data_IF_453528369683
#
_entry.id   IF_453528369683
#
_cell.length_a   1.000
_cell.length_b   1.000
_cell.length_c   1.000
_cell.angle_alpha   90.00
_cell.angle_beta   90.00
_cell.angle_gamma   90.00
#
_symmetry.space_group_name_H-M   'P 1'
#
loop_
_entity.id
_entity.type
_entity.pdbx_description
1 polymer ?
#
# COMPACT_ATOMS: atom_id res chain seq x y z
N UNK A 1 23.45 -58.29 20.94
CA UNK A 1 22.17 -58.08 19.72
C UNK A 1 22.53 -57.03 19.23
N UNK A 2 22.87 -56.20 18.03
CA UNK A 2 22.50 -55.72 16.77
C UNK A 2 21.07 -54.65 17.21
N UNK A 3 21.38 -53.98 16.75
CA UNK A 3 22.60 -52.75 15.93
C UNK A 3 21.87 -51.55 16.27
N UNK A 4 22.63 -50.91 16.11
CA UNK A 4 22.47 -48.65 16.00
C UNK A 4 22.53 -48.32 14.65
N UNK A 5 21.68 -47.66 13.50
CA UNK A 5 21.76 -47.19 12.59
C UNK A 5 22.62 -45.69 12.37
N UNK A 6 24.05 -45.46 11.70
CA UNK A 6 24.36 -44.53 11.89
C UNK A 6 24.77 -44.62 10.16
N UNK A 7 24.21 -43.58 9.32
CA UNK A 7 25.21 -42.77 8.28
C UNK A 7 24.17 -42.69 7.27
N UNK A 8 24.26 -40.75 7.90
CA UNK A 8 24.04 -40.34 6.29
C UNK A 8 24.77 -39.14 6.14
N UNK A 9 26.17 -39.21 5.92
CA UNK A 9 27.08 -38.16 5.12
C UNK A 9 27.77 -38.56 4.28
N UNK A 10 27.50 -37.48 2.91
CA UNK A 10 28.75 -37.71 1.70
C UNK A 10 28.35 -37.38 0.66
N UNK A 11 27.60 -35.90 0.26
CA UNK A 11 27.32 -35.69 -0.67
C UNK A 11 28.81 -34.65 -1.41
N UNK A 12 29.71 -35.21 -1.95
CA UNK A 12 30.79 -34.39 -2.78
C UNK A 12 30.55 -34.40 -3.76
N UNK A 13 30.72 -32.71 -3.87
CA UNK A 13 30.70 -31.94 -4.81
C UNK A 13 31.56 -32.72 -6.11
N UNK A 14 31.18 -32.81 -6.97
CA UNK A 14 32.55 -33.35 -7.91
C UNK A 14 32.74 -32.13 -8.56
N UNK A 15 34.47 -32.04 -8.97
CA UNK A 15 34.95 -30.77 -9.71
C UNK A 15 34.62 -31.02 -11.27
N UNK A 16 34.09 -30.76 -11.77
CA UNK A 16 34.07 -29.80 -13.47
C UNK A 16 35.16 -28.95 -13.43
N UNK A 17 35.87 -28.95 -14.67
CA UNK A 17 37.00 -28.27 -14.98
C UNK A 17 38.36 -28.85 -14.49
N UNK A 18 39.28 -29.53 -15.36
CA UNK A 18 40.58 -29.89 -15.91
C UNK A 18 40.94 -30.88 -16.20
N UNK A 19 40.81 -30.74 -17.68
CA UNK A 19 41.11 -31.88 -18.63
C UNK A 19 42.55 -30.96 -19.37
N UNK A 20 43.82 -31.43 -19.21
CA UNK A 20 45.00 -30.98 -19.48
C UNK A 20 45.02 -32.17 -20.85
N UNK A 21 45.29 -31.61 -21.81
CA UNK A 21 45.82 -32.46 -22.78
C UNK A 21 47.45 -32.63 -22.66
N UNK A 22 48.46 -34.16 -21.98
CA UNK A 22 49.36 -34.05 -22.09
C UNK A 22 50.02 -34.12 -23.38
N UNK A 23 51.44 -33.29 -24.12
CA UNK A 23 51.88 -33.37 -25.04
C UNK A 23 52.99 -33.88 -25.09
N UNK A 24 54.01 -35.14 -25.90
CA UNK A 24 55.33 -35.28 -25.47
C UNK A 24 56.62 -34.62 -25.45
N UNK A 25 57.49 -35.66 -25.25
CA UNK A 25 58.66 -35.31 -25.22
C UNK A 25 59.43 -34.69 -26.54
N UNK A 26 59.85 -34.14 -27.19
CA UNK A 26 60.76 -34.40 -28.58
C UNK A 26 62.06 -33.36 -28.02
N UNK A 27 63.35 -34.19 -28.23
CA UNK A 27 64.96 -34.23 -28.19
C UNK A 27 65.04 -32.50 -28.68
N UNK A 28 65.74 -32.03 -27.80
CA UNK A 28 66.94 -31.01 -28.59
C UNK A 28 67.80 -31.39 -29.53
N UNK A 29 67.74 -30.65 -30.74
CA UNK A 29 68.87 -30.22 -31.53
C UNK A 29 68.47 -28.64 -31.99
N UNK A 30 70.04 -28.38 -32.07
CA UNK A 30 70.28 -27.28 -33.38
C UNK A 30 70.02 -25.99 -32.64
N UNK A 31 70.67 -25.24 -32.67
CA UNK A 31 70.64 -23.51 -33.04
C UNK A 31 70.16 -22.96 -33.83
N UNK A 32 69.31 -22.21 -34.54
CA UNK A 32 69.14 -21.50 -34.90
C UNK A 32 68.26 -19.94 -34.65
N UNK A 33 69.15 -18.91 -35.25
CA UNK A 33 68.42 -17.59 -34.97
C UNK A 33 66.64 -17.63 -35.01
N UNK A 34 65.67 -16.96 -33.87
CA UNK A 34 64.72 -16.54 -33.65
C UNK A 34 64.32 -15.08 -34.12
N UNK A 35 64.07 -14.68 -34.92
CA UNK A 35 63.95 -13.30 -34.89
C UNK A 35 62.59 -12.76 -33.54
N UNK A 36 63.23 -11.74 -33.12
CA UNK A 36 62.30 -11.04 -31.73
C UNK A 36 60.73 -10.88 -32.16
N UNK A 37 59.96 -11.76 -31.98
CA UNK A 37 58.52 -11.14 -32.14
C UNK A 37 58.08 -10.08 -31.11
N UNK A 38 58.16 -8.86 -31.86
CA UNK A 38 57.75 -7.45 -31.30
C UNK A 38 55.97 -7.64 -30.65
N UNK A 39 56.20 -7.99 -29.26
CA UNK A 39 54.88 -8.13 -28.65
C UNK A 39 54.06 -6.63 -28.76
N UNK A 40 53.33 -7.13 -29.85
CA UNK A 40 52.36 -6.53 -29.79
C UNK A 40 51.66 -6.45 -28.14
N UNK A 41 51.79 -5.42 -27.54
CA UNK A 41 51.00 -4.76 -25.73
C UNK A 41 49.43 -5.02 -26.98
N UNK A 42 48.98 -5.78 -26.59
CA UNK A 42 47.54 -5.97 -26.62
C UNK A 42 46.84 -4.77 -25.69
N UNK A 43 46.90 -3.72 -25.99
CA UNK A 43 45.64 -3.29 -24.98
C UNK A 43 44.05 -3.61 -24.47
N UNK A 44 44.29 -4.60 -23.11
CA UNK A 44 43.30 -4.57 -22.59
C UNK A 44 42.23 -3.93 -22.66
N UNK A 45 41.53 -3.55 -23.52
CA UNK A 45 40.17 -2.22 -23.34
C UNK A 45 39.85 -2.79 -22.09
N UNK A 46 40.25 -2.09 -20.97
CA UNK A 46 39.16 -2.50 -19.84
C UNK A 46 37.73 -2.20 -20.52
N UNK A 47 36.77 -2.95 -20.68
CA UNK A 47 35.34 -2.90 -20.73
C UNK A 47 34.78 -2.25 -19.72
N UNK A 48 34.80 -1.57 -19.54
CA UNK A 48 34.02 -0.87 -18.51
C UNK A 48 32.56 -1.05 -18.81
N UNK A 49 32.09 -1.75 -18.28
CA UNK A 49 30.46 -2.61 -18.46
C UNK A 49 30.20 -2.13 -17.01
N UNK A 50 29.00 -0.84 -16.66
CA UNK A 50 28.42 -0.77 -15.86
C UNK A 50 27.39 -1.09 -16.19
N UNK A 51 26.27 -1.25 -15.04
CA UNK A 51 24.86 -1.51 -15.18
C UNK A 51 23.85 -0.04 -15.36
N UNK A 52 23.62 0.27 -16.57
CA UNK A 52 23.10 1.54 -16.70
C UNK A 52 22.30 2.22 -15.93
N UNK A 53 21.37 1.12 -15.53
CA UNK A 53 20.53 2.02 -13.89
C UNK A 53 21.58 1.79 -12.62
N UNK A 54 22.61 1.66 -12.41
CA UNK A 54 23.47 2.20 -11.47
C UNK A 54 24.38 3.48 -11.91
N UNK A 55 24.33 3.81 -12.87
CA UNK A 55 24.96 5.37 -13.48
C UNK A 55 24.22 5.95 -12.78
N UNK A 56 24.44 7.31 -12.06
CA UNK A 56 23.84 8.13 -12.34
C UNK A 56 24.16 9.42 -12.96
N UNK A 57 23.26 10.06 -13.94
CA UNK A 57 23.14 10.96 -14.82
C UNK A 57 21.94 12.24 -14.24
N UNK A 58 22.53 13.20 -15.39
CA UNK A 58 21.75 14.53 -15.38
C UNK A 58 19.97 14.15 -15.35
N UNK A 59 19.95 13.05 -16.40
CA UNK A 59 18.28 12.59 -16.83
C UNK A 59 17.87 11.55 -16.36
N UNK A 60 18.77 10.62 -15.52
CA UNK A 60 18.10 9.74 -14.44
C UNK A 60 17.79 9.91 -13.66
N UNK A 61 18.51 10.80 -12.39
CA UNK A 61 18.85 11.60 -11.22
C UNK A 61 17.06 11.84 -10.97
N UNK A 62 16.38 12.29 -11.58
CA UNK A 62 14.81 12.56 -11.37
C UNK A 62 13.88 11.24 -10.67
N UNK A 63 14.77 10.04 -11.49
CA UNK A 63 13.31 8.59 -11.75
C UNK A 63 14.12 8.35 -10.38
N UNK A 64 15.31 8.01 -9.85
CA UNK A 64 15.91 7.51 -8.99
C UNK A 64 16.33 8.31 -7.71
N UNK A 65 15.72 9.51 -7.55
CA UNK A 65 15.91 10.21 -6.30
C UNK A 65 15.24 9.76 -5.09
N UNK A 66 13.95 9.19 -5.32
CA UNK A 66 14.18 8.54 -3.91
C UNK A 66 14.38 7.13 -3.63
N UNK A 67 15.18 6.48 -4.63
CA UNK A 67 15.89 5.46 -4.44
C UNK A 67 17.10 5.39 -2.90
N UNK A 68 16.66 4.39 -2.04
CA UNK A 68 17.09 4.28 -0.69
C UNK A 68 18.31 3.11 -0.43
N UNK A 69 18.72 2.98 0.25
CA UNK A 69 19.76 1.97 0.74
C UNK A 69 19.80 1.78 2.32
N UNK A 70 18.42 1.78 2.37
CA UNK A 70 17.81 1.31 3.85
C UNK A 70 17.11 0.01 4.17
N UNK A 71 17.48 -0.63 5.69
CA UNK A 71 16.68 -1.53 5.50
C UNK A 71 15.72 -2.09 5.84
N UNK A 72 15.16 -3.19 5.67
CA UNK A 72 13.96 -2.95 5.37
C UNK A 72 12.83 -2.44 7.07
N UNK A 73 13.18 -2.50 7.93
CA UNK A 73 12.79 -1.60 9.17
C UNK A 73 12.81 -0.12 9.10
N UNK A 74 14.23 -0.03 8.75
CA UNK A 74 14.54 1.58 8.56
C UNK A 74 13.69 2.33 8.06
N UNK A 75 12.86 1.73 6.59
CA UNK A 75 12.26 2.24 5.45
C UNK A 75 10.83 1.74 5.99
N UNK A 76 10.32 1.37 6.55
CA UNK A 76 9.51 0.94 7.37
C UNK A 76 9.55 1.73 9.03
N UNK A 77 10.04 2.51 9.34
CA UNK A 77 9.92 3.52 10.49
C UNK A 77 8.43 3.57 10.88
N UNK A 78 8.44 4.26 12.37
CA UNK A 78 7.57 4.37 12.49
C UNK A 78 6.74 5.54 12.24
N UNK A 79 7.52 6.47 12.04
CA UNK A 79 7.18 8.08 11.17
C UNK A 79 6.79 7.90 9.63
N UNK A 80 7.32 6.84 8.81
CA UNK A 80 7.25 7.00 8.11
C UNK A 80 5.61 5.75 8.02
N UNK A 81 5.73 5.00 8.35
CA UNK A 81 4.50 4.27 8.64
C UNK A 81 3.37 4.69 8.45
N UNK A 82 3.20 5.72 9.84
CA UNK A 82 2.11 6.62 9.80
C UNK A 82 1.86 7.48 9.11
N UNK A 83 2.92 8.43 8.61
CA UNK A 83 2.40 8.98 7.41
C UNK A 83 1.59 7.90 6.35
N UNK A 84 2.06 7.24 5.77
CA UNK A 84 1.35 6.15 5.02
C UNK A 84 0.03 5.80 5.41
N UNK A 85 -0.10 5.57 6.99
CA UNK A 85 -1.29 5.19 7.62
C UNK A 85 -2.16 6.57 7.47
N UNK A 86 -1.89 7.25 7.87
CA UNK A 86 -2.87 8.45 7.83
C UNK A 86 -3.33 8.76 6.39
N UNK A 87 -2.48 9.12 5.75
CA UNK A 87 -2.80 9.11 4.01
C UNK A 87 -3.47 7.96 3.40
N UNK A 88 -3.36 7.73 3.75
CA UNK A 88 -4.09 6.15 3.23
C UNK A 88 -5.47 6.07 3.94
N UNK A 89 -5.71 5.74 5.11
CA UNK A 89 -6.95 5.84 5.94
C UNK A 89 -7.88 7.06 5.24
N UNK A 90 -7.29 8.35 5.36
CA UNK A 90 -8.01 9.82 4.44
C UNK A 90 -8.03 9.09 2.85
N UNK A 91 -7.37 8.60 2.61
CA UNK A 91 -7.44 8.48 1.09
C UNK A 91 -8.90 6.83 0.74
N UNK A 92 -8.55 6.23 1.50
CA UNK A 92 -9.52 4.98 1.36
C UNK A 92 -10.99 5.11 2.25
N UNK A 93 -11.08 5.92 3.34
CA UNK A 93 -12.10 6.00 3.81
C UNK A 93 -13.11 7.69 3.49
N UNK A 94 -12.32 8.50 3.20
CA UNK A 94 -13.13 10.10 3.50
C UNK A 94 -12.86 10.25 2.00
N UNK A 95 -11.69 10.59 1.15
CA UNK A 95 -11.72 11.22 -0.15
C UNK A 95 -12.05 10.69 -1.31
N UNK A 96 -12.20 8.97 -1.45
CA UNK A 96 -11.90 8.78 -2.57
C UNK A 96 -13.27 7.34 -2.84
N UNK A 97 -14.56 7.90 -3.07
CA UNK A 97 -15.32 6.48 -2.72
C UNK A 97 -15.10 5.09 -3.73
N UNK A 98 -14.31 5.19 -4.99
CA UNK A 98 -13.74 4.37 -5.31
C UNK A 98 -13.11 3.51 -4.90
N UNK A 99 -11.93 3.64 -4.43
CA UNK A 99 -11.03 3.32 -3.48
C UNK A 99 -11.70 2.20 -2.15
N UNK A 100 -12.12 3.12 -1.48
CA UNK A 100 -13.34 2.98 -0.55
C UNK A 100 -14.11 1.26 -0.80
N UNK A 101 -15.17 1.79 -2.44
CA UNK A 101 -15.16 0.31 -2.32
C UNK A 101 -14.28 -0.99 -3.14
N UNK A 102 -13.40 -0.41 -4.07
CA UNK A 102 -12.21 -1.69 -4.09
C UNK A 102 -11.77 -2.67 -2.44
N UNK A 103 -11.35 -1.48 -1.59
CA UNK A 103 -11.38 -2.03 -0.28
C UNK A 103 -12.16 -2.67 0.97
N UNK A 104 -13.02 -2.12 0.31
CA UNK A 104 -14.19 -2.93 1.09
C UNK A 104 -14.70 -4.51 0.35
N UNK A 105 -14.80 -4.01 -0.94
CA UNK A 105 -15.33 -5.81 -2.44
C UNK A 105 -14.49 -6.75 -1.58
N UNK A 106 -12.80 -6.37 -1.71
CA UNK A 106 -11.70 -7.22 -1.46
C UNK A 106 -11.80 -7.67 0.09
N UNK A 107 -12.14 -6.91 1.09
CA UNK A 107 -12.12 -7.59 2.55
C UNK A 107 -13.53 -8.44 2.71
N UNK A 108 -14.57 -7.90 1.69
CA UNK A 108 -15.98 -8.88 2.05
C UNK A 108 -15.75 -9.94 1.18
N UNK A 109 -14.90 -9.86 0.13
CA UNK A 109 -14.85 -11.43 -0.58
C UNK A 109 -13.58 -12.30 0.15
N UNK A 110 -12.66 -11.76 0.00
CA UNK A 110 -11.76 -12.88 0.89
C UNK A 110 -11.72 -13.45 1.88
N UNK A 111 -13.11 -12.73 2.77
CA UNK A 111 -13.54 -13.47 4.30
C UNK A 111 -14.99 -13.83 3.82
N UNK A 112 -15.70 -13.62 3.01
CA UNK A 112 -17.12 -13.42 2.95
C UNK A 112 -17.88 -13.96 3.89
N UNK A 113 -18.43 -15.34 4.30
CA UNK A 113 -19.25 -15.45 5.46
C UNK A 113 -18.45 -16.08 6.42
N UNK A 114 -17.03 -15.72 6.97
CA UNK A 114 -16.28 -16.82 7.47
C UNK A 114 -15.83 -18.22 7.07
N UNK A 115 -14.41 -17.93 7.63
CA UNK A 115 -14.05 -19.47 7.82
C UNK A 115 -14.81 -20.76 8.15
N UNK A 116 -14.68 -21.61 7.80
CA UNK A 116 -15.82 -23.38 7.91
C UNK A 116 -14.30 -24.11 8.41
N UNK A 117 -14.70 -25.13 9.46
CA UNK A 117 -13.75 -25.48 9.59
C UNK A 117 -14.22 -27.34 8.96
N UNK A 118 -13.89 -28.12 8.53
CA UNK A 118 -13.84 -29.60 8.48
C UNK A 118 -12.44 -30.29 8.97
N UNK A 119 -13.46 -31.14 9.51
CA UNK A 119 -12.90 -32.43 10.28
C UNK A 119 -12.59 -33.37 9.71
N UNK A 120 -11.34 -33.99 9.85
CA UNK A 120 -11.22 -35.25 8.50
C UNK A 120 -10.52 -36.00 9.82
N UNK A 121 -11.46 -36.32 11.23
CA UNK A 121 -10.96 -37.72 11.95
C UNK A 121 -11.87 -38.87 11.34
N UNK A 122 -10.39 -40.34 11.00
CA UNK A 122 -11.14 -41.18 10.62
C UNK A 122 -11.84 -41.81 11.00
N UNK A 123 -12.75 -42.69 10.96
CA UNK A 123 -13.50 -43.34 11.54
C UNK A 123 -14.67 -42.94 12.05
N UNK A 124 -14.69 -41.49 12.49
CA UNK A 124 -15.19 -40.67 13.26
C UNK A 124 -16.36 -39.49 12.97
N UNK A 125 -16.81 -39.84 11.76
CA UNK A 125 -18.00 -39.01 10.95
C UNK A 125 -18.68 -38.34 12.23
N UNK A 126 -18.92 -39.08 13.20
CA UNK A 126 -20.58 -37.65 14.34
C UNK A 126 -19.53 -37.08 15.07
N UNK A 127 -18.26 -36.83 15.53
CA UNK A 127 -17.37 -36.34 16.16
C UNK A 127 -16.84 -35.26 15.33
N UNK A 128 -17.10 -35.80 14.24
CA UNK A 128 -16.40 -34.41 12.80
C UNK A 128 -17.05 -33.05 13.26
N UNK A 129 -18.39 -33.71 12.62
CA UNK A 129 -19.92 -33.13 12.76
C UNK A 129 -19.97 -32.27 14.29
N UNK A 130 -19.84 -32.87 14.86
CA UNK A 130 -20.22 -31.99 16.61
C UNK A 130 -18.97 -31.45 16.61
N UNK A 131 -18.12 -31.43 16.39
CA UNK A 131 -16.68 -30.28 16.48
C UNK A 131 -17.16 -29.13 15.36
N UNK A 132 -17.35 -29.81 14.30
CA UNK A 132 -17.97 -28.45 13.25
C UNK A 132 -18.86 -27.63 13.72
N UNK A 133 -19.88 -28.17 14.61
CA UNK A 133 -21.30 -27.26 14.68
C UNK A 133 -20.60 -26.73 15.96
N UNK A 134 -19.54 -27.42 16.68
CA UNK A 134 -19.31 -26.08 18.11
C UNK A 134 -18.39 -25.02 17.81
N UNK A 135 -17.79 -25.08 16.70
CA UNK A 135 -16.91 -24.10 15.92
C UNK A 135 -17.36 -23.08 15.65
N UNK A 136 -18.51 -23.27 14.73
CA UNK A 136 -19.27 -22.80 14.27
C UNK A 136 -20.79 -21.08 15.36
N UNK A 137 -20.93 -22.53 16.06
CA UNK A 137 -21.19 -21.79 17.39
C UNK A 137 -20.65 -20.69 17.90
N UNK A 138 -19.00 -21.23 18.21
CA UNK A 138 -18.46 -20.65 18.77
C UNK A 138 -17.83 -18.76 17.82
N UNK A 139 -17.83 -19.24 16.37
CA UNK A 139 -17.21 -18.43 15.78
C UNK A 139 -18.55 -17.41 15.40
N UNK A 140 -19.80 -17.54 15.35
CA UNK A 140 -20.66 -16.72 15.40
C UNK A 140 -20.58 -16.28 16.30
N UNK A 141 -20.86 -16.49 17.33
CA UNK A 141 -20.60 -15.91 18.72
C UNK A 141 -19.60 -14.58 18.82
N UNK A 142 -18.47 -15.09 18.40
CA UNK A 142 -17.55 -14.14 19.01
C UNK A 142 -17.38 -12.76 17.50
N UNK A 143 -18.46 -13.47 16.66
CA UNK A 143 -18.39 -12.79 15.38
C UNK A 143 -16.80 -12.75 14.45
N UNK A 144 -16.64 -13.76 14.67
CA UNK A 144 -14.97 -13.57 13.79
C UNK A 144 -15.20 -13.30 12.75
N UNK A 145 -16.32 -13.57 11.60
CA UNK A 145 -16.16 -13.20 10.14
C UNK A 145 -16.27 -11.95 9.98
N UNK A 146 -16.77 -11.16 11.12
CA UNK A 146 -16.21 -9.48 11.34
C UNK A 146 -15.11 -8.72 11.78
N UNK A 147 -14.68 -9.52 12.42
CA UNK A 147 -13.57 -8.92 13.01
C UNK A 147 -12.53 -9.38 12.29
N UNK A 148 -12.26 -11.22 11.29
CA UNK A 148 -11.35 -10.89 10.29
C UNK A 148 -11.17 -9.98 8.62
N UNK A 149 -12.93 -9.32 8.63
CA UNK A 149 -12.83 -8.51 7.75
C UNK A 149 -12.80 -7.05 8.05
N UNK A 150 -12.50 -6.41 9.53
CA UNK A 150 -12.04 -5.83 10.02
C UNK A 150 -10.21 -5.68 10.03
N UNK A 151 -9.74 -7.23 10.11
CA UNK A 151 -8.61 -7.09 10.06
C UNK A 151 -7.91 -7.17 8.57
N UNK A 152 -8.58 -7.77 7.79
CA UNK A 152 -8.50 -7.48 6.23
C UNK A 152 -8.36 -5.57 6.07
N UNK A 153 -8.92 -5.16 5.97
CA UNK A 153 -9.39 -4.16 5.99
C UNK A 153 -8.07 -3.32 6.40
N UNK A 154 -7.86 -3.56 7.97
CA UNK A 154 -6.32 -3.03 8.51
C UNK A 154 -5.39 -3.24 7.71
N UNK A 155 -5.49 -4.70 7.23
CA UNK A 155 -3.86 -4.60 6.60
C UNK A 155 -3.96 -4.19 5.63
N UNK A 156 -4.81 -3.73 4.50
CA UNK A 156 -4.78 -2.85 2.96
C UNK A 156 -4.73 -1.47 3.58
N UNK A 157 -5.68 -1.38 4.45
CA UNK A 157 -5.43 0.38 4.57
C UNK A 157 -4.66 0.87 5.61
N UNK A 158 -4.04 0.45 6.29
CA UNK A 158 -2.89 0.80 7.45
C UNK A 158 -1.99 0.34 7.50
N UNK A 159 -1.55 -1.32 6.65
CA UNK A 159 -0.51 -1.87 6.36
C UNK A 159 -0.14 -3.13 7.01
N UNK A 160 -1.02 -3.28 8.26
CA UNK A 160 -0.62 -4.31 9.06
C UNK A 160 -1.84 -4.37 10.37
N UNK A 161 -2.10 -5.73 10.71
CA UNK A 161 -3.54 -5.88 11.65
C UNK A 161 -3.04 -6.46 13.06
N UNK A 162 -3.89 -6.65 13.70
CA UNK A 162 -3.19 -7.41 15.27
C UNK A 162 -4.64 -7.79 16.14
N UNK A 163 -4.83 -8.94 16.65
CA UNK A 163 -5.40 -9.36 17.46
C UNK A 163 -5.11 -10.61 18.45
N UNK A 164 -5.30 -9.99 19.57
CA UNK A 164 -5.18 -10.51 20.54
C UNK A 164 -5.75 -11.31 21.30
N UNK A 165 -5.34 -13.09 21.66
CA UNK A 165 -6.05 -13.86 22.12
C UNK A 165 -6.42 -13.93 23.73
N UNK A 166 -7.72 -13.60 24.32
CA UNK A 166 -8.24 -12.98 25.35
C UNK A 166 -9.57 -14.19 25.76
N UNK A 167 -9.24 -13.57 27.32
CA UNK A 167 -9.99 -15.17 27.82
C UNK A 167 -11.81 -13.75 28.00
N UNK A 168 -12.85 -14.37 27.23
CA UNK A 168 -14.12 -13.47 27.51
C UNK A 168 -15.59 -14.47 28.45
N UNK A 169 -14.72 -13.87 29.70
CA UNK A 169 -15.76 -15.04 30.77
C UNK A 169 -17.34 -14.52 30.20
N UNK A 170 -17.69 -14.18 29.49
CA UNK A 170 -19.50 -13.65 29.11
C UNK A 170 -19.58 -14.89 28.26
N UNK A 171 -18.76 -15.64 27.38
CA UNK A 171 -19.39 -16.49 26.61
C UNK A 171 -19.76 -17.83 27.36
N UNK A 172 -18.91 -17.82 29.22
CA UNK A 172 -19.67 -19.32 29.29
C UNK A 172 -20.90 -19.34 29.64
N UNK A 173 -21.60 -18.26 29.01
CA UNK A 173 -22.87 -18.26 29.28
C UNK A 173 -23.90 -19.30 28.47
N UNK A 174 -22.94 -19.65 27.69
CA UNK A 174 -23.60 -19.87 26.33
C UNK A 174 -22.86 -21.24 26.04
N UNK A 175 -21.72 -21.13 25.65
CA UNK A 175 -20.38 -22.16 25.03
C UNK A 175 -19.29 -22.27 26.50
N UNK A 176 -18.95 -23.69 26.30
CA UNK A 176 -18.03 -24.49 27.34
C UNK A 176 -16.92 -23.70 27.22
N UNK A 177 -16.80 -22.79 26.29
CA UNK A 177 -15.22 -22.39 26.33
C UNK A 177 -15.44 -20.59 26.73
N UNK A 178 -14.43 -20.03 26.72
CA UNK A 178 -13.83 -18.36 26.82
C UNK A 178 -12.79 -17.82 25.92
N UNK A 179 -12.59 -18.32 25.24
CA UNK A 179 -11.94 -17.86 23.92
C UNK A 179 -12.22 -16.96 23.19
N UNK A 180 -11.30 -15.80 22.72
CA UNK A 180 -11.48 -14.89 21.60
C UNK A 180 -10.89 -14.17 21.52
N UNK A 181 -10.96 -13.48 20.35
CA UNK A 181 -9.82 -11.99 19.96
C UNK A 181 -10.03 -10.89 20.26
N UNK A 182 -9.26 -9.75 20.24
CA UNK A 182 -9.78 -8.64 20.27
C UNK A 182 -8.54 -8.11 19.61
N UNK A 183 -9.31 -7.27 18.13
CA UNK A 183 -8.65 -6.88 16.99
C UNK A 183 -7.94 -5.56 17.96
N UNK A 184 -6.47 -5.15 17.54
CA UNK A 184 -6.06 -4.24 18.26
C UNK A 184 -5.61 -2.92 16.87
N UNK A 185 -5.85 -1.75 16.57
CA UNK A 185 -5.08 -0.79 15.88
C UNK A 185 -3.45 -1.11 16.19
N UNK A 186 -3.17 -0.93 14.83
CA UNK A 186 -1.52 -1.00 14.65
C UNK A 186 -0.81 0.27 15.38
N UNK A 187 -1.32 1.29 15.41
CA UNK A 187 -0.86 2.49 16.08
C UNK A 187 -0.90 2.66 17.43
N UNK A 188 -1.55 1.20 18.30
CA UNK A 188 -1.38 1.03 19.34
C UNK A 188 -0.09 0.17 19.55
N UNK A 189 0.75 -0.35 19.10
CA UNK A 189 1.68 -1.54 19.07
C UNK A 189 2.92 -0.66 18.33
N UNK A 190 3.31 -0.45 19.16
CA UNK A 190 4.37 1.05 19.67
C UNK A 190 5.23 0.83 20.84
N UNK A 191 6.57 0.75 21.13
CA UNK A 191 7.37 0.99 22.10
C UNK A 191 7.80 2.53 22.44
N UNK A 192 7.28 2.98 22.93
CA UNK A 192 7.53 4.43 23.79
C UNK A 192 8.88 4.62 24.37
N UNK A 193 9.71 5.84 23.35
CA UNK A 193 10.92 5.97 23.97
C UNK A 193 12.05 4.44 23.17
N UNK A 194 11.42 4.32 22.40
CA UNK A 194 12.68 3.24 21.41
C UNK A 194 13.95 3.50 22.05
N UNK A 195 15.25 2.53 22.64
CA UNK A 195 16.43 2.87 22.42
C UNK A 195 16.92 1.77 21.62
N UNK A 196 17.31 2.23 20.85
CA UNK A 196 18.62 1.42 19.71
C UNK A 196 19.32 0.47 20.00
N UNK A 197 18.52 -1.10 19.74
CA UNK A 197 18.54 -2.22 20.00
C UNK A 197 18.54 -2.95 18.63
N UNK A 198 19.59 -3.41 18.29
CA UNK A 198 18.88 -4.37 16.71
C UNK A 198 18.35 -5.58 17.01
N UNK A 199 17.67 -6.00 18.60
CA UNK A 199 16.76 -6.89 18.14
C UNK A 199 15.18 -6.15 18.98
N UNK A 200 15.14 -4.65 18.69
CA UNK A 200 13.94 -4.16 19.06
C UNK A 200 13.96 -3.39 17.62
N UNK A 201 12.22 -3.73 17.39
CA UNK A 201 12.03 -2.82 16.18
C UNK A 201 10.53 -2.40 17.48
N UNK A 202 10.16 -0.55 16.58
CA UNK A 202 8.86 -0.19 17.03
C UNK A 202 7.62 -1.27 17.62
N UNK A 203 7.41 -1.49 18.67
CA UNK A 203 6.19 -2.43 19.75
C UNK A 203 6.71 -3.91 19.48
N UNK A 204 7.66 -4.34 19.18
CA UNK A 204 7.73 -6.02 19.08
C UNK A 204 9.64 -5.88 19.44
N UNK A 205 9.72 -6.58 20.47
CA UNK A 205 11.14 -7.75 21.11
C UNK A 205 10.99 -8.55 20.22
N UNK A 206 12.39 -9.06 19.42
CA UNK A 206 12.53 -10.06 18.58
C UNK A 206 13.72 -10.79 19.42
N UNK A 207 14.01 -12.08 19.12
CA UNK A 207 15.12 -12.92 19.23
C UNK A 207 16.26 -12.53 18.65
N UNK A 208 17.28 -13.32 19.04
CA UNK A 208 18.03 -13.89 18.11
C UNK A 208 18.15 -14.40 16.22
N UNK A 209 17.37 -14.96 16.32
CA UNK A 209 16.86 -15.54 14.90
C UNK A 209 15.58 -14.11 14.17
N UNK A 210 15.70 -13.15 14.73
CA UNK A 210 14.49 -12.17 14.31
C UNK A 210 13.04 -12.56 14.42
N UNK A 211 12.92 -13.14 15.38
CA UNK A 211 11.26 -13.83 15.59
C UNK A 211 10.85 -13.02 16.56
N UNK A 212 9.58 -12.60 16.58
CA UNK A 212 8.86 -11.86 17.67
C UNK A 212 8.87 -12.74 19.02
N UNK A 213 8.70 -12.40 20.16
CA UNK A 213 8.82 -12.88 20.91
C UNK A 213 7.86 -12.29 22.11
N UNK A 214 7.77 -10.43 22.76
CA UNK A 214 6.67 -9.72 22.83
C UNK A 214 6.60 -8.79 22.23
N UNK A 215 5.31 -8.61 22.13
CA UNK A 215 4.70 -7.25 21.73
C UNK A 215 4.13 -5.78 22.65
N UNK A 216 4.61 -4.86 22.29
CA UNK A 216 4.16 -3.31 23.08
C UNK A 216 2.82 -3.11 23.26
N UNK A 217 1.92 -3.30 23.70
CA UNK A 217 0.42 -3.38 23.64
C UNK A 217 0.21 -1.11 24.34
N UNK A 218 0.51 -0.35 24.22
CA UNK A 218 0.09 0.92 24.97
C UNK A 218 -1.72 0.73 25.15
N UNK A 219 -1.64 1.00 26.24
CA UNK A 219 -3.27 0.70 27.17
C UNK A 219 -4.03 1.49 26.48
N UNK A 220 -4.01 3.22 26.14
CA UNK A 220 -4.93 3.69 25.54
C UNK A 220 -4.32 4.36 24.14
N UNK A 221 -5.31 4.45 23.16
CA UNK A 221 -4.81 5.15 21.78
C UNK A 221 -3.84 6.33 21.65
N UNK A 222 -2.98 6.27 21.03
CA UNK A 222 -2.17 7.95 21.18
C UNK A 222 -2.75 8.86 20.56
N UNK A 223 -3.20 8.84 19.37
CA UNK A 223 -4.43 9.76 18.84
C UNK A 223 -5.63 10.10 20.02
N UNK A 224 -5.87 9.42 21.27
CA UNK A 224 -6.88 10.08 22.16
C UNK A 224 -6.50 10.78 23.17
N UNK A 225 -7.85 11.78 23.36
CA UNK A 225 -7.35 12.74 24.12
C UNK A 225 -6.48 12.56 25.53
N UNK A 226 -6.82 11.25 26.21
CA UNK A 226 -6.39 10.73 27.74
C UNK A 226 -5.16 10.08 27.16
N UNK A 227 -4.29 10.28 26.46
CA UNK A 227 -3.06 9.37 25.86
C UNK A 227 -2.33 9.24 27.29
N UNK A 228 -1.57 8.45 27.49
CA UNK A 228 -0.29 8.02 28.39
C UNK A 228 0.62 7.07 27.66
N UNK A 229 2.00 6.98 27.75
CA UNK A 229 3.24 6.02 27.46
C UNK A 229 2.94 4.43 27.62
N UNK A 230 1.96 4.48 28.77
CA UNK A 230 1.55 3.10 29.25
C UNK A 230 1.37 1.48 28.40
N UNK A 231 2.48 0.92 28.12
CA UNK A 231 2.55 -0.22 27.68
C UNK A 231 1.82 -1.65 28.43
N UNK A 232 1.43 -2.43 27.89
CA UNK A 232 1.59 -3.92 28.57
C UNK A 232 2.30 -5.00 27.36
N UNK A 233 3.27 -5.61 28.02
CA UNK A 233 3.92 -6.67 27.55
C UNK A 233 2.51 -7.91 27.06
N UNK A 234 2.76 -8.49 25.65
CA UNK A 234 2.00 -9.72 25.14
C UNK A 234 3.26 -10.40 24.59
N UNK A 235 2.75 -11.76 25.31
CA UNK A 235 3.74 -12.72 24.44
C UNK A 235 3.14 -13.27 23.01
N UNK A 236 4.56 -13.28 22.46
CA UNK A 236 4.03 -13.76 20.81
C UNK A 236 3.14 -14.68 20.35
N UNK A 237 2.89 -15.55 21.45
CA UNK A 237 1.96 -16.34 21.47
C UNK A 237 0.29 -16.21 21.53
N UNK A 238 0.35 -15.18 22.04
CA UNK A 238 -0.96 -14.81 22.16
C UNK A 238 -1.43 -13.28 21.59
N UNK A 239 -0.49 -12.84 20.20
CA UNK A 239 -0.66 -12.17 19.90
C UNK A 239 -0.88 -12.89 18.10
N UNK A 240 -1.81 -12.52 17.42
CA UNK A 240 -1.98 -12.39 15.92
C UNK A 240 -1.23 -11.42 15.27
N UNK A 241 -0.46 -11.13 14.44
CA UNK A 241 -0.08 -9.89 13.09
C UNK A 241 0.08 -10.32 12.05
N UNK A 242 -0.67 -9.95 11.20
CA UNK A 242 -1.25 -10.14 9.95
C UNK A 242 -0.60 -8.60 9.31
N UNK A 243 0.19 -8.99 8.01
CA UNK A 243 1.21 -7.68 7.05
C UNK A 243 1.51 -8.79 6.18
N UNK A 244 1.76 -7.92 5.06
CA UNK A 244 2.08 -8.04 3.60
C UNK A 244 3.77 -7.63 3.85
N UNK A 245 4.45 -8.70 4.25
CA UNK A 245 5.71 -8.74 4.02
C UNK A 245 6.55 -8.81 2.35
N UNK A 246 6.85 -7.77 2.12
CA UNK A 246 7.75 -7.79 0.77
C UNK A 246 9.04 -7.53 0.60
N UNK A 247 10.11 -7.74 2.03
CA UNK A 247 11.43 -7.48 2.01
C UNK A 247 11.53 -8.68 2.71
N UNK A 248 12.68 -8.85 3.01
CA UNK A 248 13.12 -10.02 3.91
C UNK A 248 13.71 -9.28 5.01
N UNK A 249 13.72 -9.77 6.52
CA UNK A 249 13.69 -8.81 7.61
C UNK A 249 12.91 -7.56 8.20
N UNK A 250 11.84 -7.22 6.97
CA UNK A 250 10.38 -6.63 7.27
C UNK A 250 9.79 -7.30 8.67
N UNK A 251 9.73 -6.56 9.64
CA UNK A 251 8.98 -6.88 10.75
C UNK A 251 7.26 -6.10 11.10
N UNK A 252 7.54 -4.77 10.35
CA UNK A 252 6.57 -3.97 10.10
C UNK A 252 5.49 -3.83 8.56
N UNK A 253 4.48 -4.02 8.70
CA UNK A 253 3.45 -3.95 7.83
C UNK A 253 3.56 -2.30 6.90
N UNK A 254 3.30 -1.88 5.95
CA UNK A 254 2.79 -0.65 5.14
C UNK A 254 1.80 -0.91 4.28
N UNK A 255 0.74 0.34 4.30
CA UNK A 255 -0.50 -0.17 3.47
C UNK A 255 0.12 -0.59 2.26
N UNK A 256 -0.97 -1.61 1.64
CA UNK A 256 -1.13 -2.10 0.43
C UNK A 256 -1.74 -1.12 -0.96
N UNK A 257 -2.05 0.06 -0.29
CA UNK A 257 -2.57 1.36 -1.51
C UNK A 257 -1.44 2.26 -1.51
N UNK A 258 0.22 1.98 -1.16
CA UNK A 258 1.10 2.68 -1.07
C UNK A 258 1.28 3.60 -2.43
N UNK A 259 1.25 2.18 -3.05
CA UNK A 259 2.34 2.48 -4.52
C UNK A 259 0.80 3.44 -4.91
N UNK A 260 -0.65 3.23 -5.28
CA UNK A 260 -1.31 3.43 -6.44
C UNK A 260 -1.85 4.97 -5.38
N UNK A 261 -1.45 5.53 -4.21
CA UNK A 261 -1.79 6.86 -3.51
C UNK A 261 -1.57 7.81 -4.33
N UNK A 262 -0.73 8.09 -4.98
CA UNK A 262 0.01 9.38 -5.92
C UNK A 262 -1.11 9.11 -7.49
N UNK A 263 -0.95 8.42 -7.90
CA UNK A 263 -1.75 7.91 -9.34
C UNK A 263 -3.66 8.43 -8.63
N UNK A 264 -3.92 7.25 -7.46
CA UNK A 264 -4.97 8.05 -7.36
C UNK A 264 -5.77 9.47 -7.02
N UNK A 265 -4.49 10.05 -6.32
CA UNK A 265 -4.92 11.34 -6.15
C UNK A 265 -5.09 12.41 -7.27
N UNK A 266 -4.11 12.53 -8.21
CA UNK A 266 -4.14 12.89 -9.67
C UNK A 266 -5.85 12.27 -10.18
N UNK A 267 -6.11 11.41 -10.47
CA UNK A 267 -7.27 10.79 -10.75
C UNK A 267 -8.43 11.55 -10.33
N UNK A 268 -8.64 12.03 -9.10
CA UNK A 268 -9.82 12.68 -8.10
C UNK A 268 -9.86 14.15 -9.02
N UNK A 269 -8.50 14.93 -8.80
CA UNK A 269 -8.15 15.76 -9.27
C UNK A 269 -8.63 16.21 -10.76
N UNK A 270 -8.17 15.42 -11.56
CA UNK A 270 -8.77 15.24 -12.71
C UNK A 270 -10.58 15.08 -12.85
N UNK A 271 -11.06 13.92 -11.95
CA UNK A 271 -12.68 14.18 -12.41
C UNK A 271 -13.55 15.11 -11.82
N UNK A 272 -12.67 15.89 -11.00
CA UNK A 272 -13.32 17.24 -10.83
C UNK A 272 -12.84 18.44 -11.59
N UNK A 273 -11.96 18.61 -12.45
CA UNK A 273 -11.83 19.19 -13.17
C UNK A 273 -12.58 18.97 -14.35
N UNK A 274 -12.72 17.83 -14.85
CA UNK A 274 -13.67 17.32 -16.03
C UNK A 274 -15.15 17.83 -15.79
N UNK A 275 -15.94 17.36 -14.44
CA UNK A 275 -16.82 17.46 -13.75
C UNK A 275 -17.46 19.38 -13.83
N UNK A 276 -16.47 19.42 -13.29
CA UNK A 276 -16.63 21.68 -13.60
C UNK A 276 -16.37 21.85 -14.63
N UNK A 277 -15.90 21.58 -15.63
CA UNK A 277 -15.40 22.39 -16.82
C UNK A 277 -17.02 21.93 -17.71
N UNK A 278 -17.52 20.40 -17.48
CA UNK A 278 -18.75 19.83 -18.14
C UNK A 278 -19.82 20.77 -17.46
N UNK A 279 -19.72 21.61 -16.14
CA UNK A 279 -21.07 21.97 -15.43
C UNK A 279 -20.79 23.23 -16.21
N UNK A 280 -19.42 24.09 -16.43
CA UNK A 280 -19.87 25.25 -16.86
C UNK A 280 -20.04 25.55 -18.25
N UNK A 281 -19.75 24.40 -18.95
CA UNK A 281 -20.09 23.84 -20.41
C UNK A 281 -22.06 23.92 -21.01
N UNK A 282 -22.36 23.02 -20.02
CA UNK A 282 -23.86 22.76 -19.91
C UNK A 282 -24.32 24.15 -19.08
N UNK A 283 -23.69 24.99 -18.34
CA UNK A 283 -24.33 26.58 -17.63
C UNK A 283 -24.27 27.62 -18.87
N UNK A 284 -25.64 27.86 -19.64
CA UNK A 284 -25.99 28.79 -20.93
C UNK A 284 -25.48 29.95 -20.08
N UNK A 285 -24.01 30.34 -20.62
CA UNK A 285 -23.02 31.72 -20.49
C UNK A 285 -23.35 32.13 -21.54
N UNK A 286 -24.59 33.35 -21.93
CA UNK A 286 -24.50 34.19 -22.78
C UNK A 286 -24.16 35.98 -22.51
N UNK A 287 -24.08 36.93 -23.18
CA UNK A 287 -24.00 38.03 -23.22
C UNK A 287 -25.36 38.26 -24.08
N UNK A 288 -26.05 38.87 -22.70
CA UNK A 288 -27.77 39.74 -23.60
C UNK A 288 -27.07 41.19 -24.15
N UNK A 289 -27.11 41.87 -25.48
CA UNK A 289 -27.29 42.28 -26.12
C UNK A 289 -28.13 42.85 -26.00
N UNK A 290 -28.48 44.11 -25.27
CA UNK A 290 -29.02 45.04 -25.50
C UNK A 290 -29.45 46.26 -27.04
N UNK A 291 -30.66 46.50 -27.12
CA UNK A 291 -30.54 47.76 -27.88
C UNK A 291 -31.19 48.98 -27.43
N UNK A 292 -29.71 49.83 -27.64
CA UNK A 292 -30.65 50.91 -26.75
C UNK A 292 -30.97 51.62 -27.27
N UNK A 293 -32.44 52.09 -26.50
CA UNK A 293 -33.71 52.79 -27.08
C UNK A 293 -33.85 53.65 -26.45
N UNK A 294 -32.79 54.84 -25.78
CA UNK A 294 -33.15 56.16 -25.34
C UNK A 294 -31.44 56.42 -25.39
N UNK A 295 -31.41 57.82 -25.16
CA UNK A 295 -30.57 58.39 -25.19
C UNK A 295 -30.54 59.73 -24.16
N UNK A 296 -29.37 59.34 -23.49
CA UNK A 296 -28.85 60.46 -22.36
C UNK A 296 -29.14 61.69 -22.83
N UNK A 297 -28.81 63.27 -21.91
CA UNK A 297 -28.53 64.19 -21.99
C UNK A 297 -26.75 64.57 -23.10
N UNK A 298 -26.23 63.47 -23.08
CA UNK A 298 -24.66 63.81 -23.61
C UNK A 298 -24.97 62.57 -25.06
N UNK A 299 -26.13 62.58 -25.41
CA UNK A 299 -26.16 61.84 -26.67
C UNK A 299 -25.67 60.06 -26.48
N UNK A 300 -25.32 59.99 -25.57
CA UNK A 300 -25.30 58.04 -25.46
C UNK A 300 -26.67 57.37 -25.22
N UNK A 301 -26.10 56.02 -25.98
CA UNK A 301 -27.24 55.07 -26.09
C UNK A 301 -27.02 54.43 -24.58
N UNK A 302 -28.44 54.48 -24.09
CA UNK A 302 -28.75 53.50 -22.62
C UNK A 302 -30.22 52.74 -22.55
N UNK A 303 -30.45 51.76 -22.04
CA UNK A 303 -31.88 51.49 -21.38
C UNK A 303 -31.91 51.63 -20.01
N UNK A 304 -32.93 52.32 -19.98
CA UNK A 304 -33.41 52.77 -18.73
C UNK A 304 -33.74 51.75 -17.31
N UNK A 305 -34.00 50.52 -18.02
CA UNK A 305 -34.99 49.30 -17.18
C UNK A 305 -33.57 48.24 -16.99
N UNK A 306 -32.18 48.64 -17.84
CA UNK A 306 -31.11 47.34 -17.18
C UNK A 306 -29.92 48.28 -16.76
N UNK A 307 -29.27 48.30 -15.71
CA UNK A 307 -27.77 48.58 -15.37
C UNK A 307 -27.09 48.10 -15.65
N UNK A 308 -25.93 48.52 -15.95
CA UNK A 308 -24.69 47.87 -17.17
C UNK A 308 -24.02 47.02 -16.09
N UNK A 309 -24.05 45.96 -16.69
CA UNK A 309 -23.69 44.43 -15.98
C UNK A 309 -24.51 44.02 -15.06
N UNK A 310 -26.04 44.27 -15.46
CA UNK A 310 -27.36 43.50 -14.40
C UNK A 310 -26.54 42.14 -14.84
N UNK A 311 -27.22 40.99 -13.71
CA UNK A 311 -27.06 39.68 -13.90
C UNK A 311 -28.87 38.90 -14.23
N UNK A 312 -28.87 38.75 -15.46
CA UNK A 312 -30.68 38.43 -15.33
C UNK A 312 -30.23 36.19 -14.91
N UNK A 313 -30.67 35.73 -14.07
CA UNK A 313 -30.80 34.38 -13.71
C UNK A 313 -31.47 33.50 -15.17
N UNK A 314 -30.53 32.87 -15.89
CA UNK A 314 -31.29 32.09 -16.36
C UNK A 314 -31.36 30.87 -15.75
N UNK A 315 -32.63 30.25 -15.90
CA UNK A 315 -33.18 28.73 -15.46
C UNK A 315 -32.40 27.51 -16.09
N UNK A 316 -31.81 26.64 -16.14
CA UNK A 316 -31.18 25.56 -16.50
C UNK A 316 -32.45 24.86 -17.45
N UNK A 317 -32.31 24.48 -18.85
CA UNK A 317 -33.21 23.51 -19.81
C UNK A 317 -34.62 24.63 -20.35
N UNK A 318 -34.70 25.97 -19.78
CA UNK A 318 -35.73 27.01 -19.97
C UNK A 318 -34.99 27.88 -21.26
N UNK A 319 -36.36 27.88 -22.33
CA UNK A 319 -36.17 29.19 -23.40
C UNK A 319 -36.54 30.15 -22.35
N UNK A 320 -36.13 31.10 -22.19
CA UNK A 320 -36.47 32.72 -21.58
C UNK A 320 -37.06 32.83 -22.59
N UNK A 321 -37.78 33.06 -22.54
CA UNK A 321 -38.67 34.78 -23.55
C UNK A 321 -37.73 36.25 -23.44
N UNK A 322 -36.85 36.79 -24.10
CA UNK A 322 -36.19 37.72 -23.82
C UNK A 322 -37.47 39.27 -24.38
N UNK A 323 -37.25 40.11 -23.82
CA UNK A 323 -37.47 41.79 -23.65
C UNK A 323 -37.33 41.77 -25.82
N UNK A 324 -38.47 42.53 -26.06
CA UNK A 324 -37.96 43.02 -27.55
C UNK A 324 -37.12 43.90 -28.06
N UNK A 325 -36.01 44.09 -28.50
CA UNK A 325 -34.94 44.42 -29.07
C UNK A 325 -33.34 43.29 -28.57
N UNK A 326 -33.46 42.39 -27.37
CA UNK A 326 -32.37 41.89 -26.44
C UNK A 326 -32.24 40.61 -27.35
N UNK A 327 -31.05 40.32 -27.38
CA UNK A 327 -30.85 39.41 -28.29
C UNK A 327 -29.46 38.84 -27.22
N UNK A 328 -29.75 37.34 -27.09
CA UNK A 328 -28.94 36.22 -26.58
C UNK A 328 -27.57 36.13 -27.64
N UNK A 329 -26.77 36.40 -27.21
CA UNK A 329 -25.38 35.78 -27.76
C UNK A 329 -24.40 34.85 -26.74
N UNK A 330 -24.58 33.50 -27.03
CA UNK A 330 -23.85 32.42 -26.25
C UNK A 330 -22.28 32.55 -26.81
N UNK A 331 -21.67 32.86 -25.50
CA UNK A 331 -19.96 32.66 -25.18
C UNK A 331 -19.21 31.33 -25.67
N UNK A 332 -18.85 31.29 -26.58
CA UNK A 332 -18.52 30.35 -27.09
C UNK A 332 -17.03 30.36 -26.59
N UNK A 333 -17.26 29.19 -25.56
CA UNK A 333 -16.40 28.24 -25.12
C UNK A 333 -14.34 28.39 -26.30
N UNK A 334 -13.89 28.67 -26.49
CA UNK A 334 -13.07 28.19 -27.73
C UNK A 334 -12.27 27.15 -27.34
N UNK A 335 -12.24 25.86 -27.28
CA UNK A 335 -11.73 24.85 -26.57
C UNK A 335 -10.62 24.83 -27.25
N UNK A 336 -9.54 25.12 -26.72
CA UNK A 336 -7.79 24.93 -27.20
C UNK A 336 -7.40 23.21 -26.64
N UNK A 337 -7.33 22.85 -27.97
CA UNK A 337 -7.26 21.14 -28.04
C UNK A 337 -5.19 21.55 -27.49
N UNK A 338 -5.24 20.83 -26.73
CA UNK A 338 -3.59 20.66 -26.61
C UNK A 338 -3.20 19.09 -27.02
#
# INVERSE_FOLDING_TARGET
MIAPLKHLSNWHLSNWFTRTPAAERHRDLGSQDRPRLRKVRRQQREVQASYDAASTNEFNNRYWRNADGLSADEANSLEVRTELRNRSRYHCHEADPIMQGIVHTLANDVIGTGPRLQMLIPGRPDLNRELEQRFHAWAKRIRLAKKLRLMELAEIVDGEAFAQVVTNRKLQRWLPMTLDYKVIECDRITTPRLRYDPYKIDGIDLDELCEPQTYHVLTQHPGSSFYTDETVAVDASMMIHAFRQDRPEQHRGVPQTTTAMPVAALRRDYLLAVLHNARSAAKFTGVIETGASHLNDDNEAFDPDVESFDIVDIDYDMLTSLPFGWKLKQYAQRRVVF
#
